data_IF_656000670045
#
_entry.id   IF_656000670045
#
_cell.length_a   1.000
_cell.length_b   1.000
_cell.length_c   1.000
_cell.angle_alpha   90.00
_cell.angle_beta   90.00
_cell.angle_gamma   90.00
#
_symmetry.space_group_name_H-M   'P 1'
#
loop_
_entity.id
_entity.type
_entity.pdbx_description
1 polymer ?
#
# COMPACT_ATOMS: atom_id res chain seq x y z
N UNK A 1 -5.12 -23.95 -18.43
CA UNK A 1 -4.90 -22.93 -19.00
C UNK A 1 -5.68 -22.03 -18.04
N UNK A 2 -6.60 -22.12 -17.56
CA UNK A 2 -7.44 -21.24 -16.44
C UNK A 2 -6.65 -21.17 -15.12
N UNK A 3 -5.70 -21.85 -14.86
CA UNK A 3 -4.74 -22.15 -13.72
C UNK A 3 -3.72 -21.38 -13.90
N UNK A 4 -2.59 -21.45 -14.90
CA UNK A 4 -1.87 -20.53 -15.31
C UNK A 4 -1.92 -19.02 -15.22
N UNK A 5 -3.40 -19.08 -15.85
CA UNK A 5 -3.63 -17.17 -15.84
C UNK A 5 -3.86 -16.81 -14.49
N UNK A 6 -4.50 -17.72 -13.65
CA UNK A 6 -4.52 -16.93 -12.20
C UNK A 6 -3.44 -17.32 -11.33
N UNK A 7 -2.59 -17.95 -11.60
CA UNK A 7 -1.36 -17.65 -11.27
C UNK A 7 -0.63 -16.37 -11.74
N UNK A 8 -0.30 -16.06 -12.94
CA UNK A 8 0.52 -15.31 -13.78
C UNK A 8 -0.69 -13.63 -13.07
N UNK A 9 -1.79 -13.78 -12.67
CA UNK A 9 -2.62 -12.45 -12.00
C UNK A 9 -2.20 -12.54 -10.79
N UNK A 10 -1.87 -13.87 -9.99
CA UNK A 10 -1.72 -13.49 -8.32
C UNK A 10 -0.38 -13.58 -8.55
N UNK A 11 0.75 -13.56 -8.99
CA UNK A 11 2.32 -13.41 -8.73
C UNK A 11 2.72 -11.96 -9.19
N UNK A 12 2.37 -11.61 -10.23
CA UNK A 12 2.42 -10.88 -11.04
C UNK A 12 1.59 -9.42 -11.17
N UNK A 13 0.40 -9.61 -11.65
CA UNK A 13 -0.50 -8.63 -11.77
C UNK A 13 -1.10 -7.73 -10.96
N UNK A 14 -1.44 -8.74 -9.50
CA UNK A 14 -1.83 -8.14 -8.26
C UNK A 14 -1.24 -7.34 -7.50
N UNK A 15 0.48 -8.03 -8.01
CA UNK A 15 1.80 -7.07 -6.83
C UNK A 15 2.20 -5.58 -7.44
N UNK A 16 1.68 -6.18 -8.84
CA UNK A 16 2.32 -4.26 -9.75
C UNK A 16 1.16 -3.19 -9.80
N UNK A 17 -0.19 -4.36 -9.54
CA UNK A 17 -1.34 -3.25 -9.22
C UNK A 17 -1.39 -2.63 -7.89
N UNK A 18 -0.95 -3.28 -7.05
CA UNK A 18 -1.16 -2.43 -5.62
C UNK A 18 0.05 -2.02 -5.33
N UNK A 19 1.47 -2.14 -5.79
CA UNK A 19 2.43 -1.16 -5.52
C UNK A 19 1.90 -0.05 -5.96
N UNK A 20 1.73 0.22 -7.66
CA UNK A 20 1.17 1.30 -8.16
C UNK A 20 0.51 1.66 -8.02
N UNK A 21 -0.63 1.56 -7.03
CA UNK A 21 -1.54 2.22 -6.56
C UNK A 21 -0.78 2.97 -5.00
N UNK A 22 -0.48 2.49 -4.30
CA UNK A 22 0.46 3.27 -3.13
C UNK A 22 1.30 4.38 -3.96
N UNK A 23 2.08 3.77 -4.54
CA UNK A 23 3.02 5.06 -5.64
C UNK A 23 2.11 6.34 -6.15
N UNK A 24 1.03 5.81 -6.54
CA UNK A 24 0.07 6.70 -7.34
C UNK A 24 -0.08 7.69 -5.92
N UNK A 25 -0.99 7.15 -4.70
CA UNK A 25 -1.08 8.50 -3.36
C UNK A 25 -0.06 9.14 -2.92
N UNK A 26 0.96 7.87 -2.93
CA UNK A 26 2.22 8.76 -2.19
C UNK A 26 2.38 9.85 -2.93
N UNK A 27 2.30 9.99 -4.85
CA UNK A 27 2.60 11.37 -5.76
C UNK A 27 1.93 12.42 -4.76
N UNK A 28 0.11 11.65 -4.79
CA UNK A 28 -1.08 12.59 -4.65
C UNK A 28 -0.30 13.64 -3.13
N UNK A 29 0.13 12.96 -2.37
CA UNK A 29 1.07 13.53 -1.16
C UNK A 29 1.84 13.84 -1.14
N UNK A 30 2.49 14.32 -2.52
CA UNK A 30 3.90 15.34 -2.39
C UNK A 30 4.86 14.14 -2.38
N UNK A 31 4.80 12.84 -2.08
CA UNK A 31 6.25 12.05 -1.89
C UNK A 31 6.39 11.64 -3.38
N UNK A 32 8.06 11.30 -3.47
CA UNK A 32 8.03 10.27 -5.09
C UNK A 32 8.67 8.86 -4.32
N UNK A 33 7.90 8.44 -5.14
CA UNK A 33 7.64 6.68 -5.12
C UNK A 33 9.01 5.83 -5.30
N UNK A 34 9.50 5.05 -5.04
CA UNK A 34 10.54 4.15 -5.50
C UNK A 34 10.03 2.21 -5.62
N UNK A 35 10.18 2.09 -6.39
CA UNK A 35 9.94 0.63 -6.50
C UNK A 35 10.77 -0.59 -6.39
N UNK A 36 10.29 -1.72 -5.80
CA UNK A 36 11.66 -2.83 -5.70
C UNK A 36 10.58 -3.86 -5.19
N UNK A 37 11.40 -5.03 -5.29
CA UNK A 37 11.50 -6.45 -5.06
C UNK A 37 12.27 -7.35 -4.00
N UNK A 38 11.49 -7.63 -3.00
CA UNK A 38 12.15 -8.49 -1.91
C UNK A 38 12.11 -10.15 -1.93
N UNK A 39 12.14 -10.47 -1.11
CA UNK A 39 12.67 -12.22 -0.96
C UNK A 39 11.31 -12.50 -0.60
N UNK A 40 10.15 -12.52 -1.56
CA UNK A 40 8.82 -12.84 -1.49
C UNK A 40 7.63 -11.64 -1.81
N UNK A 41 8.28 -10.19 -1.86
CA UNK A 41 7.00 -9.51 -1.55
C UNK A 41 7.92 -8.38 -2.74
N UNK A 42 7.04 -7.46 -3.17
CA UNK A 42 7.37 -6.31 -4.07
C UNK A 42 6.82 -5.33 -2.88
N UNK A 43 7.33 -3.83 -3.10
CA UNK A 43 7.33 -3.00 -2.48
C UNK A 43 7.60 -1.92 -3.16
N UNK A 44 7.05 -0.73 -2.58
CA UNK A 44 6.44 1.03 -2.75
C UNK A 44 7.10 1.78 -1.37
N UNK A 45 8.50 2.23 -1.67
CA UNK A 45 8.86 3.26 -0.90
C UNK A 45 8.59 4.55 -1.46
N UNK A 46 9.48 5.34 -0.32
CA UNK A 46 9.81 6.93 -0.81
C UNK A 46 10.76 7.50 -0.02
N UNK A 47 11.84 8.20 -0.65
CA UNK A 47 12.70 8.85 0.15
C UNK A 47 13.02 10.02 0.72
N UNK A 48 11.38 10.65 1.08
CA UNK A 48 11.14 11.99 1.63
C UNK A 48 10.53 11.25 3.32
N UNK A 49 10.51 11.99 3.97
CA UNK A 49 9.86 11.77 5.39
C UNK A 49 8.19 12.16 5.01
N UNK A 50 7.12 11.20 5.42
CA UNK A 50 5.42 11.82 5.17
C UNK A 50 5.22 11.82 6.51
N UNK A 51 3.72 12.71 7.03
CA UNK A 51 3.13 12.92 8.05
C UNK A 51 2.44 11.96 8.43
N UNK A 52 1.99 11.30 9.46
CA UNK A 52 1.23 10.09 10.04
C UNK A 52 -0.08 10.09 8.66
N UNK A 53 -0.74 10.73 8.93
CA UNK A 53 -1.98 11.20 8.46
C UNK A 53 -1.80 10.24 6.67
N UNK A 54 -1.07 11.38 6.15
CA UNK A 54 -0.10 10.63 4.79
C UNK A 54 -0.03 8.89 4.48
N UNK A 55 1.00 8.89 5.58
CA UNK A 55 1.34 7.32 5.59
C UNK A 55 0.12 6.26 5.42
N UNK A 56 -0.80 7.02 6.85
CA UNK A 56 -1.85 5.94 6.85
C UNK A 56 -2.55 5.89 5.43
N UNK A 57 -3.18 7.06 4.87
CA UNK A 57 -3.42 7.26 3.40
C UNK A 57 -2.97 6.66 2.00
N UNK A 58 -1.65 6.22 2.49
CA UNK A 58 -0.93 5.56 1.41
C UNK A 58 -1.02 4.38 1.38
N UNK A 59 -0.20 3.44 2.64
CA UNK A 59 -0.45 2.30 3.11
C UNK A 59 -1.89 1.39 2.91
N UNK A 60 -2.90 2.23 3.21
CA UNK A 60 -4.45 1.63 3.24
C UNK A 60 -5.03 1.86 1.56
N UNK A 61 -4.49 2.31 0.72
CA UNK A 61 -5.19 2.85 -0.80
C UNK A 61 -4.70 1.36 -1.49
N UNK A 62 -4.28 0.28 -1.44
CA UNK A 62 -4.49 -0.67 -2.58
C UNK A 62 -5.50 -1.55 -1.98
N UNK A 63 -5.96 -1.51 -0.04
CA UNK A 63 -6.76 -2.05 0.02
C UNK A 63 -8.09 -1.84 -0.11
N UNK A 64 -8.25 -0.23 -0.24
CA UNK A 64 -9.42 0.35 -0.33
C UNK A 64 -9.70 -0.05 -1.54
N UNK A 65 -8.96 0.82 -2.81
CA UNK A 65 -8.95 1.56 -3.92
C UNK A 65 -9.39 0.25 -5.12
N UNK A 66 -8.53 -1.10 -4.83
CA UNK A 66 -8.65 -2.06 -5.42
C UNK A 66 -9.73 -3.06 -5.06
N UNK A 67 -10.36 -3.07 -3.68
CA UNK A 67 -11.74 -3.89 -3.41
C UNK A 67 -12.89 -3.19 -3.47
N UNK A 68 -12.87 -1.43 -3.35
CA UNK A 68 -14.21 -0.84 -4.68
C UNK A 68 -14.24 -1.30 -6.11
N UNK A 69 -13.05 -1.15 -6.42
CA UNK A 69 -12.64 -1.63 -8.31
C UNK A 69 -13.32 -3.06 -8.01
N UNK A 70 -12.65 -3.73 -7.52
CA UNK A 70 -13.01 -5.65 -8.02
C UNK A 70 -14.42 -6.00 -7.46
N UNK A 71 -14.83 -5.28 -6.73
CA UNK A 71 -16.66 -5.35 -6.00
C UNK A 71 -17.19 -4.84 -7.14
N UNK A 72 -17.28 -3.13 -7.74
CA UNK A 72 -17.52 -2.87 -9.03
C UNK A 72 -17.88 -3.88 -10.01
N UNK A 73 -16.57 -4.67 -10.18
CA UNK A 73 -16.70 -5.27 -11.45
C UNK A 73 -17.04 -6.72 -11.27
N UNK A 74 -17.14 -7.15 -9.96
CA UNK A 74 -18.29 -8.25 -9.74
C UNK A 74 -19.83 -7.91 -9.86
N UNK A 75 -20.04 -7.16 -9.97
CA UNK A 75 -21.33 -6.08 -10.10
C UNK A 75 -22.08 -6.71 -11.83
N UNK A 76 -20.99 -5.67 -12.64
CA UNK A 76 -20.92 -5.22 -13.67
C UNK A 76 -20.00 -6.27 -15.02
N UNK A 77 -19.29 -7.08 -14.26
CA UNK A 77 -19.13 -8.20 -15.54
C UNK A 77 -18.57 -9.51 -14.86
N UNK A 78 -19.98 -10.27 -14.45
CA UNK A 78 -20.31 -11.69 -13.99
C UNK A 78 -19.17 -12.22 -14.75
N UNK A 79 -18.88 -13.07 -15.96
CA UNK A 79 -18.47 -14.01 -16.93
C UNK A 79 -17.21 -13.80 -15.89
N UNK A 80 -16.47 -13.03 -15.53
CA UNK A 80 -14.77 -13.20 -15.03
C UNK A 80 -14.64 -13.36 -13.69
N UNK A 81 -16.29 -13.22 -12.85
CA UNK A 81 -15.90 -13.57 -11.25
C UNK A 81 -15.18 -14.39 -10.62
N UNK A 82 -14.56 -15.61 -11.21
CA UNK A 82 -13.65 -16.28 -10.78
C UNK A 82 -12.41 -15.60 -10.94
N UNK A 83 -12.06 -14.60 -11.60
CA UNK A 83 -10.32 -14.40 -11.64
C UNK A 83 -10.63 -12.65 -11.02
N UNK A 84 -11.94 -11.75 -10.64
CA UNK A 84 -12.00 -10.98 -9.78
C UNK A 84 -12.21 -11.38 -8.46
N UNK A 85 -12.26 -12.43 -7.98
CA UNK A 85 -12.41 -12.83 -6.60
C UNK A 85 -10.53 -13.47 -6.26
N UNK A 86 -9.99 -13.62 -7.12
CA UNK A 86 -8.81 -13.84 -7.06
C UNK A 86 -8.04 -13.01 -7.15
N UNK A 87 -8.35 -11.97 -7.48
CA UNK A 87 -7.50 -10.37 -7.62
C UNK A 87 -7.95 -9.79 -6.34
N UNK A 88 -8.97 -9.91 -5.65
CA UNK A 88 -9.83 -9.06 -4.65
C UNK A 88 -8.90 -10.19 -3.46
N UNK A 89 -8.67 -11.43 -3.08
CA UNK A 89 -7.86 -11.87 -2.40
C UNK A 89 -7.00 -12.04 -1.97
N UNK A 90 -6.02 -11.94 -3.32
CA UNK A 90 -5.00 -11.38 -3.58
C UNK A 90 -4.09 -10.69 -3.38
N UNK A 91 -5.13 -9.04 -3.33
CA UNK A 91 -5.14 -7.83 -3.08
C UNK A 91 -4.82 -7.61 -1.39
N UNK A 92 -6.12 -8.59 -0.55
CA UNK A 92 -5.80 -8.55 0.87
C UNK A 92 -5.23 -9.29 1.09
N UNK A 93 -4.72 -10.41 0.94
CA UNK A 93 -3.37 -11.04 1.06
C UNK A 93 -1.85 -10.17 1.00
N UNK A 94 -1.64 -9.01 0.52
CA UNK A 94 -1.07 -8.38 -0.02
C UNK A 94 -1.05 -7.55 1.47
N UNK A 95 -2.64 -6.45 1.05
CA UNK A 95 -2.17 -5.89 2.49
C UNK A 95 -1.95 -5.84 3.68
N UNK A 96 -1.74 -6.93 4.14
CA UNK A 96 -1.51 -7.58 5.42
C UNK A 96 -0.43 -7.17 6.11
N UNK A 97 0.86 -6.87 5.39
CA UNK A 97 2.04 -6.10 5.94
C UNK A 97 1.78 -4.40 6.14
N UNK A 98 0.17 -3.88 4.82
CA UNK A 98 -0.13 -2.31 5.10
C UNK A 98 -1.18 -2.00 6.19
N UNK A 99 -1.78 -3.04 6.71
CA UNK A 99 -2.84 -3.05 7.94
C UNK A 99 -1.91 -3.19 8.97
N UNK A 100 -0.83 -3.99 9.52
CA UNK A 100 -0.30 -3.66 10.23
C UNK A 100 0.61 -2.95 10.77
N UNK A 101 1.43 -2.18 9.70
CA UNK A 101 1.96 -1.15 9.29
C UNK A 101 0.90 0.16 9.98
N UNK A 102 -0.34 0.08 9.06
CA UNK A 102 -1.57 1.41 9.62
C UNK A 102 -1.57 1.09 11.09
N UNK A 103 -1.42 0.22 11.62
CA UNK A 103 -2.00 -0.41 13.03
C UNK A 103 -1.09 0.45 13.72
N UNK A 104 0.33 -0.07 13.37
CA UNK A 104 1.31 0.14 14.20
C UNK A 104 1.51 2.39 14.07
N UNK A 105 1.66 2.84 13.24
CA UNK A 105 1.71 4.09 12.58
C UNK A 105 0.51 5.12 13.56
N UNK A 106 -1.11 4.34 13.66
CA UNK A 106 -1.93 4.83 14.30
C UNK A 106 -1.59 5.32 15.89
N UNK A 107 -0.89 3.86 16.71
CA UNK A 107 0.00 4.31 17.41
C UNK A 107 0.67 5.21 18.17
N UNK A 108 1.45 5.97 17.28
CA UNK A 108 2.58 6.93 16.86
C UNK A 108 1.58 8.38 17.43
N UNK A 109 2.58 9.27 18.35
CA UNK A 109 2.03 10.80 18.99
C UNK A 109 1.54 11.20 17.52
N UNK A 110 0.46 12.82 17.03
CA UNK A 110 0.74 13.24 16.27
C UNK A 110 2.04 14.73 15.87
N UNK A 111 2.39 14.72 14.93
CA UNK A 111 3.17 15.40 14.28
C UNK A 111 4.38 14.19 14.05
N UNK A 112 4.73 13.11 14.55
CA UNK A 112 5.40 12.33 13.72
C UNK A 112 5.92 12.41 12.02
N UNK A 113 7.14 12.73 11.87
CA UNK A 113 7.30 12.56 10.23
C UNK A 113 7.78 10.92 10.37
N UNK A 114 7.65 9.97 9.12
CA UNK A 114 7.95 8.55 9.13
C UNK A 114 8.50 8.78 7.91
N UNK A 115 9.92 7.68 7.97
CA UNK A 115 10.79 7.59 6.66
C UNK A 115 9.60 5.82 6.75
N UNK A 116 9.76 6.16 4.63
CA UNK A 116 9.15 4.33 4.93
C UNK A 116 10.41 3.48 4.33
N UNK A 117 10.80 2.36 4.79
CA UNK A 117 11.68 1.60 3.87
C UNK A 117 11.34 0.35 3.31
N UNK A 118 11.82 -0.36 2.52
CA UNK A 118 11.44 -1.97 2.00
C UNK A 118 11.10 -2.66 2.55
N UNK A 119 11.73 -2.74 4.21
CA UNK A 119 10.77 -3.62 4.89
C UNK A 119 10.33 -3.16 6.00
N UNK A 120 9.93 -2.06 6.44
CA UNK A 120 9.50 -1.20 7.38
C UNK A 120 9.09 0.24 7.50
N UNK A 121 9.20 0.98 8.49
CA UNK A 121 9.61 2.46 8.57
C UNK A 121 10.24 2.79 10.29
N UNK A 122 10.57 3.99 9.81
CA UNK A 122 11.05 4.74 11.20
C UNK A 122 10.63 6.21 10.81
N UNK A 123 10.07 6.29 12.28
CA UNK A 123 8.87 6.82 12.82
C UNK A 123 9.73 7.72 14.08
N UNK A 124 9.77 9.32 13.56
CA UNK A 124 10.63 10.56 14.22
C UNK A 124 9.68 11.39 14.92
N UNK A 125 9.84 12.82 16.27
CA UNK A 125 9.30 13.45 16.10
C UNK A 125 10.82 14.59 16.62
N UNK A 126 9.69 15.74 15.77
CA UNK A 126 10.88 16.78 14.80
C UNK A 126 11.08 17.18 16.64
N UNK A 127 12.53 17.81 16.90
CA UNK A 127 12.29 18.71 17.96
C UNK A 127 11.99 19.93 17.19
N UNK A 128 10.23 20.62 18.41
CA UNK A 128 10.19 21.86 18.02
C UNK A 128 11.18 22.82 18.07
N UNK A 129 10.98 23.83 17.20
CA UNK A 129 10.90 25.62 17.33
C UNK A 129 10.73 26.25 18.58
N UNK A 130 10.14 25.46 19.74
CA UNK A 130 10.11 25.57 21.31
C UNK A 130 10.80 25.57 22.17
N UNK A 131 12.05 25.40 22.14
CA UNK A 131 13.28 25.88 23.22
C UNK A 131 13.09 27.55 23.08
N UNK A 132 13.32 28.09 24.21
CA UNK A 132 13.68 29.12 24.33
C UNK A 132 15.10 29.40 24.42
N UNK A 133 15.65 30.40 23.61
CA UNK A 133 17.03 30.53 23.61
C UNK A 133 18.00 30.73 25.26
#
# INVERSE_FOLDING_TARGET
MGVLIALALLLVVVPVVHEAVHGIVAQLTGAHPSYGVGPGYAYTTFLEPVGKGEYLLIGLSPLVVLSVIGLAVLVLVPSITGLTLVFLVGNAAGAVGDIWMAWRTRQLPAGVRIYDLADGFVAYLPEGKDQPA
#
